data_IF_419086179655
#
_entry.id   IF_419086179655
#
_cell.length_a   1.000
_cell.length_b   1.000
_cell.length_c   1.000
_cell.angle_alpha   90.00
_cell.angle_beta   90.00
_cell.angle_gamma   90.00
#
_symmetry.space_group_name_H-M   'P 1'
#
loop_
_entity.id
_entity.type
_entity.pdbx_description
1 polymer ?
#
# COMPACT_ATOMS: atom_id res chain seq x y z
N UNK A 1 26.83 53.97 81.87
CA UNK A 1 26.17 53.00 82.02
C UNK A 1 24.35 53.42 81.59
N UNK A 2 24.00 52.58 80.57
CA UNK A 2 22.99 52.61 79.74
C UNK A 2 21.98 51.98 79.70
N UNK A 3 21.02 51.64 80.40
CA UNK A 3 20.32 50.33 79.95
C UNK A 3 19.28 50.49 79.12
N UNK A 4 19.31 49.79 78.27
CA UNK A 4 18.60 49.30 76.94
C UNK A 4 17.23 48.77 77.68
N UNK A 5 16.08 49.06 77.36
CA UNK A 5 14.74 48.54 77.53
C UNK A 5 14.30 47.73 76.53
N UNK A 6 14.17 46.87 76.15
CA UNK A 6 13.56 45.79 74.85
C UNK A 6 11.91 46.23 75.39
N UNK A 7 11.34 46.51 74.46
CA UNK A 7 10.08 46.22 74.51
C UNK A 7 9.38 45.59 73.00
N UNK A 8 8.74 43.96 73.99
CA UNK A 8 8.30 42.96 73.14
C UNK A 8 6.50 43.59 72.18
N UNK A 9 6.64 43.45 71.14
CA UNK A 9 5.64 43.98 70.70
C UNK A 9 5.10 42.24 69.69
N UNK A 10 3.80 42.22 70.49
CA UNK A 10 3.22 40.97 70.29
C UNK A 10 2.45 40.78 68.99
N UNK A 11 2.79 40.71 68.11
CA UNK A 11 1.94 40.81 66.72
C UNK A 11 1.01 39.71 66.84
N UNK A 12 -0.13 40.02 67.12
CA UNK A 12 -1.41 38.87 66.90
C UNK A 12 -1.74 38.66 65.63
N UNK A 13 -1.21 37.61 65.13
CA UNK A 13 -2.07 37.03 63.51
C UNK A 13 -2.87 36.63 63.25
N UNK A 14 -4.07 37.25 63.03
CA UNK A 14 -5.52 36.95 62.60
C UNK A 14 -5.48 35.88 61.18
N UNK A 15 -5.71 34.72 61.03
CA UNK A 15 -5.86 33.98 60.04
C UNK A 15 -7.09 34.11 59.85
N UNK A 16 -7.71 34.63 58.36
CA UNK A 16 -9.02 34.61 58.18
C UNK A 16 -8.74 33.52 57.34
N UNK A 17 -9.49 32.44 57.99
CA UNK A 17 -9.62 31.42 57.04
C UNK A 17 -11.12 31.75 55.94
N UNK A 18 -10.64 31.93 54.64
CA UNK A 18 -11.16 32.74 53.45
C UNK A 18 -11.89 30.92 52.80
N UNK A 19 -12.90 30.22 53.36
CA UNK A 19 -13.91 29.17 52.98
C UNK A 19 -13.76 29.41 50.99
N UNK A 20 -13.21 28.69 50.48
CA UNK A 20 -13.17 29.08 48.88
C UNK A 20 -14.14 28.19 48.21
N UNK A 21 -15.69 28.77 48.55
CA UNK A 21 -16.33 27.95 46.94
C UNK A 21 -15.96 27.70 45.97
N UNK A 22 -15.15 26.29 45.27
CA UNK A 22 -15.26 25.87 44.80
C UNK A 22 -16.71 25.93 44.19
N UNK A 23 -16.99 26.62 43.03
CA UNK A 23 -17.50 26.99 41.85
C UNK A 23 -17.65 25.79 41.33
N UNK A 24 -18.31 24.79 40.92
CA UNK A 24 -18.22 23.51 40.25
C UNK A 24 -19.13 24.29 38.99
N UNK A 25 -18.41 24.62 37.69
CA UNK A 25 -19.05 25.15 36.50
C UNK A 25 -19.80 24.40 35.64
N UNK A 26 -21.22 24.69 36.24
CA UNK A 26 -22.11 23.27 35.48
C UNK A 26 -21.54 23.25 33.94
N UNK A 27 -21.47 22.06 33.75
CA UNK A 27 -20.98 21.59 32.35
C UNK A 27 -22.12 22.00 31.14
N UNK A 28 -21.79 22.91 30.71
CA UNK A 28 -23.03 22.77 29.24
C UNK A 28 -23.31 21.61 28.93
N UNK A 29 -24.33 21.36 28.65
CA UNK A 29 -24.95 19.85 27.82
C UNK A 29 -23.94 19.94 26.76
N UNK A 30 -23.56 18.76 26.29
CA UNK A 30 -22.96 18.56 25.29
C UNK A 30 -24.07 18.51 24.40
N UNK A 31 -23.92 19.34 22.83
CA UNK A 31 -24.81 19.32 21.60
C UNK A 31 -24.33 18.20 21.33
N UNK A 32 -25.77 17.51 20.87
CA UNK A 32 -25.48 15.55 20.33
C UNK A 32 -24.99 16.26 18.83
N UNK A 33 -24.00 15.68 18.50
CA UNK A 33 -23.11 15.60 17.48
C UNK A 33 -23.49 14.60 16.28
N UNK A 34 -23.51 15.08 15.55
CA UNK A 34 -23.57 13.39 14.31
C UNK A 34 -22.67 13.29 13.03
N UNK A 35 -22.08 12.50 12.73
CA UNK A 35 -21.84 12.39 11.79
C UNK A 35 -21.86 11.56 10.83
N UNK A 36 -21.70 12.29 9.35
CA UNK A 36 -22.24 11.60 8.54
C UNK A 36 -21.47 10.45 7.58
N UNK A 37 -21.81 9.34 7.39
CA UNK A 37 -20.87 8.21 6.57
C UNK A 37 -21.76 7.65 5.34
N UNK A 38 -21.44 6.46 4.80
CA UNK A 38 -22.07 5.78 3.64
C UNK A 38 -22.92 4.71 3.94
N UNK A 39 -22.98 4.59 5.59
CA UNK A 39 -23.50 3.92 6.33
C UNK A 39 -24.93 4.70 7.17
N UNK A 40 -24.67 5.78 6.71
CA UNK A 40 -26.03 6.86 7.30
C UNK A 40 -25.78 7.70 8.74
N UNK A 41 -26.39 8.23 9.00
CA UNK A 41 -26.22 9.86 9.88
C UNK A 41 -25.94 8.91 11.29
N UNK A 42 -24.96 9.13 12.24
CA UNK A 42 -24.78 8.43 13.36
C UNK A 42 -24.92 9.35 14.73
N UNK A 43 -25.28 9.19 15.83
CA UNK A 43 -24.69 10.28 16.66
C UNK A 43 -23.12 9.59 17.04
N UNK A 44 -22.23 10.22 17.26
CA UNK A 44 -20.95 10.43 18.07
C UNK A 44 -20.86 9.56 19.20
N UNK A 45 -20.17 7.97 19.51
CA UNK A 45 -20.30 6.74 20.02
C UNK A 45 -21.71 6.36 20.13
N UNK A 46 -22.47 6.21 19.11
CA UNK A 46 -23.86 5.15 18.63
C UNK A 46 -23.30 3.80 18.95
N UNK A 47 -24.10 3.15 19.95
CA UNK A 47 -23.57 1.71 20.17
C UNK A 47 -24.87 1.22 19.09
N UNK A 48 -25.25 1.42 18.51
CA UNK A 48 -26.55 0.74 17.32
C UNK A 48 -25.75 1.26 16.19
N UNK A 49 -24.73 1.82 15.84
CA UNK A 49 -23.78 1.63 15.03
C UNK A 49 -23.26 0.79 14.28
N UNK A 50 -23.61 0.18 12.86
CA UNK A 50 -22.79 -1.20 12.54
C UNK A 50 -21.13 -1.29 13.15
N UNK A 51 -20.85 -2.05 13.83
CA UNK A 51 -19.75 -2.41 13.89
C UNK A 51 -19.37 -2.88 12.15
N UNK A 52 -17.36 -2.80 12.29
CA UNK A 52 -16.80 -3.40 11.47
C UNK A 52 -16.71 -5.17 11.44
N UNK A 53 -16.69 -5.79 9.82
CA UNK A 53 -16.55 -7.29 10.06
C UNK A 53 -15.00 -7.77 10.96
N UNK A 54 -15.43 -8.86 11.45
CA UNK A 54 -14.78 -9.36 12.60
C UNK A 54 -13.63 -10.16 11.22
N UNK A 55 -12.35 -10.24 11.11
CA UNK A 55 -11.63 -11.07 10.26
C UNK A 55 -10.58 -11.54 10.76
N UNK A 56 -10.11 -12.49 10.31
CA UNK A 56 -8.66 -13.08 10.91
C UNK A 56 -7.19 -12.49 10.39
N UNK A 57 -6.58 -12.12 11.07
CA UNK A 57 -5.43 -10.95 10.01
C UNK A 57 -4.44 -11.38 9.16
N UNK A 58 -4.06 -11.56 8.43
CA UNK A 58 -2.60 -12.58 8.08
C UNK A 58 -1.63 -12.44 8.69
N UNK A 59 -0.49 -13.02 8.21
CA UNK A 59 0.84 -13.19 9.02
C UNK A 59 2.06 -12.73 8.37
N UNK A 60 2.94 -12.49 8.89
CA UNK A 60 4.59 -11.71 8.56
C UNK A 60 4.84 -12.83 7.83
N UNK A 61 5.68 -12.57 6.05
CA UNK A 61 6.71 -13.01 5.54
C UNK A 61 7.45 -13.35 6.24
N UNK A 62 8.52 -13.92 6.24
CA UNK A 62 10.04 -14.48 6.40
C UNK A 62 10.78 -14.98 5.22
N UNK A 63 11.82 -14.73 5.04
CA UNK A 63 12.91 -15.56 3.72
C UNK A 63 12.64 -16.67 3.76
N UNK A 64 12.51 -17.92 4.52
CA UNK A 64 11.62 -19.20 4.21
C UNK A 64 10.35 -19.49 4.08
N UNK A 65 9.57 -18.62 4.66
CA UNK A 65 8.51 -18.78 5.11
C UNK A 65 7.37 -18.02 4.36
N UNK A 66 6.68 -18.08 3.16
CA UNK A 66 5.66 -17.15 2.78
C UNK A 66 4.41 -16.52 4.30
N UNK A 67 4.17 -15.53 4.23
CA UNK A 67 3.02 -15.12 5.08
C UNK A 67 1.49 -16.09 4.94
N UNK A 68 0.65 -15.54 5.90
CA UNK A 68 -1.23 -15.97 5.56
C UNK A 68 -1.65 -14.75 5.23
N UNK A 69 -2.44 -14.64 4.09
CA UNK A 69 -3.24 -14.13 3.95
C UNK A 69 -4.51 -13.46 4.64
N UNK A 70 -4.93 -12.72 4.82
CA UNK A 70 -6.61 -12.55 5.86
C UNK A 70 -7.49 -13.14 5.31
N UNK A 71 -8.13 -13.36 6.10
CA UNK A 71 -9.46 -14.36 6.17
C UNK A 71 -10.14 -13.64 4.76
N UNK A 72 -10.04 -12.73 4.57
CA UNK A 72 -11.31 -12.29 3.32
C UNK A 72 -10.38 -11.70 2.06
N UNK A 73 -9.39 -11.80 2.67
CA UNK A 73 -8.69 -12.09 0.89
C UNK A 73 -8.86 -13.42 -0.15
N UNK A 74 -9.02 -12.94 -1.07
CA UNK A 74 -9.13 -13.51 -2.10
C UNK A 74 -7.57 -13.56 -2.81
N UNK A 75 -7.12 -15.33 -2.63
CA UNK A 75 -5.96 -15.94 -3.11
C UNK A 75 -5.61 -15.97 -4.44
N UNK A 76 -4.61 -15.32 -4.93
CA UNK A 76 -4.16 -15.36 -6.47
C UNK A 76 -3.35 -16.45 -6.85
N UNK A 77 -2.32 -16.18 -5.94
CA UNK A 77 -1.56 -17.53 -5.68
C UNK A 77 -0.65 -17.97 -4.50
N UNK A 78 -0.48 -19.07 -4.09
CA UNK A 78 -0.40 -19.78 -2.39
C UNK A 78 0.60 -20.39 -2.41
N UNK A 79 1.09 -20.77 -4.07
CA UNK A 79 2.85 -21.83 -4.27
C UNK A 79 1.91 -22.96 -4.62
N UNK A 80 1.03 -23.23 -4.89
CA UNK A 80 0.40 -24.71 -4.82
C UNK A 80 0.20 -24.95 -6.32
N UNK A 81 -0.31 -23.80 -7.04
CA UNK A 81 -1.15 -23.87 -9.11
C UNK A 81 -0.98 -22.71 -9.46
N UNK A 82 -1.10 -22.76 -10.52
CA UNK A 82 -1.19 -21.14 -11.54
C UNK A 82 -2.55 -21.44 -12.21
N UNK A 83 -3.71 -22.32 -11.61
CA UNK A 83 -5.29 -22.48 -11.89
C UNK A 83 -6.03 -20.94 -12.02
N UNK A 84 -5.11 -19.62 -11.47
CA UNK A 84 -5.86 -18.72 -11.19
C UNK A 84 -5.53 -17.52 -12.52
N UNK A 85 -4.04 -17.98 -13.24
CA UNK A 85 -3.48 -17.57 -14.00
C UNK A 85 -3.70 -17.51 -15.64
N UNK A 86 -3.60 -16.75 -16.29
CA UNK A 86 -3.28 -16.96 -17.48
C UNK A 86 -2.28 -16.34 -18.46
N UNK A 87 -1.81 -16.67 -19.78
CA UNK A 87 -1.57 -15.70 -20.92
C UNK A 87 -2.73 -14.80 -20.97
N UNK A 88 -2.12 -13.76 -21.97
CA UNK A 88 -3.26 -12.36 -22.11
C UNK A 88 -3.70 -12.92 -22.95
N UNK A 89 -3.95 -13.45 -23.64
CA UNK A 89 -4.75 -14.51 -24.32
C UNK A 89 -6.15 -15.12 -24.03
N UNK A 90 -5.75 -15.80 -22.53
CA UNK A 90 -6.69 -16.70 -22.01
C UNK A 90 -6.18 -17.80 -22.23
N UNK A 91 -5.15 -17.91 -22.35
CA UNK A 91 -4.56 -19.66 -22.54
C UNK A 91 -3.82 -20.08 -20.62
N UNK A 92 -3.14 -21.61 -21.19
CA UNK A 92 -2.41 -21.64 -19.84
C UNK A 92 -1.25 -21.17 -20.26
N UNK A 93 -0.66 -20.38 -18.78
CA UNK A 93 0.49 -19.98 -19.17
C UNK A 93 1.69 -20.87 -18.83
N UNK A 94 2.63 -19.85 -19.44
CA UNK A 94 4.03 -20.96 -19.91
C UNK A 94 5.02 -20.53 -18.24
N UNK A 95 4.85 -19.99 -17.84
CA UNK A 95 5.51 -19.53 -16.28
C UNK A 95 5.56 -21.10 -15.90
N UNK A 96 6.77 -21.06 -14.79
CA UNK A 96 6.98 -22.48 -14.50
C UNK A 96 6.61 -22.29 -13.02
N UNK A 97 6.72 -23.41 -12.01
CA UNK A 97 6.40 -23.58 -10.85
C UNK A 97 7.78 -24.02 -10.04
N UNK A 98 8.05 -23.41 -9.10
CA UNK A 98 9.18 -23.78 -7.92
C UNK A 98 8.16 -24.57 -6.95
N UNK A 99 9.34 -24.31 -5.76
CA UNK A 99 8.89 -25.19 -4.78
C UNK A 99 8.11 -23.67 -3.50
N UNK A 100 7.03 -23.58 -4.09
CA UNK A 100 6.17 -22.89 -3.17
C UNK A 100 6.06 -21.24 -4.05
N UNK A 101 6.73 -21.08 -5.18
CA UNK A 101 6.67 -19.70 -6.09
C UNK A 101 6.54 -20.31 -8.13
N UNK A 102 5.74 -18.72 -8.21
CA UNK A 102 5.99 -18.81 -9.57
C UNK A 102 7.46 -17.89 -10.04
N UNK A 103 7.73 -18.91 -11.52
CA UNK A 103 8.70 -18.15 -12.07
C UNK A 103 8.70 -17.40 -13.22
N UNK A 104 9.19 -16.38 -13.60
CA UNK A 104 8.99 -15.68 -15.09
C UNK A 104 10.01 -16.87 -16.25
N UNK A 105 9.39 -17.15 -17.45
CA UNK A 105 10.02 -17.55 -18.58
C UNK A 105 10.17 -16.63 -19.14
N UNK A 106 12.06 -16.32 -19.84
CA UNK A 106 11.44 -15.59 -21.06
C UNK A 106 11.00 -15.83 -22.08
N UNK A 107 10.22 -14.76 -22.64
CA UNK A 107 9.71 -14.72 -23.95
C UNK A 107 8.35 -15.47 -23.59
N UNK A 108 7.63 -15.86 -22.51
CA UNK A 108 6.68 -16.55 -22.28
C UNK A 108 5.68 -15.73 -22.56
N UNK A 109 5.68 -14.39 -22.48
CA UNK A 109 4.60 -13.44 -22.46
C UNK A 109 4.11 -13.14 -20.79
N UNK A 110 3.66 -11.86 -20.84
CA UNK A 110 2.65 -11.75 -19.47
C UNK A 110 2.08 -12.66 -18.72
N UNK A 111 1.68 -12.82 -17.99
CA UNK A 111 0.61 -13.41 -17.15
C UNK A 111 -0.29 -12.57 -16.20
N UNK A 112 -1.67 -12.98 -16.39
CA UNK A 112 -2.61 -12.16 -15.66
C UNK A 112 -3.78 -12.96 -15.41
N UNK A 113 -3.90 -12.46 -13.99
CA UNK A 113 -5.27 -13.01 -12.91
C UNK A 113 -6.62 -13.51 -13.81
N UNK A 114 -7.32 -14.49 -13.77
CA UNK A 114 -8.70 -15.01 -14.51
C UNK A 114 -9.72 -13.98 -13.78
N UNK A 115 -9.62 -13.30 -12.35
CA UNK A 115 -10.50 -12.65 -11.51
C UNK A 115 -10.17 -11.20 -11.89
N UNK A 116 -10.78 -10.37 -12.04
CA UNK A 116 -10.85 -9.07 -12.66
C UNK A 116 -11.00 -8.17 -10.97
N UNK A 117 -10.47 -7.05 -10.79
CA UNK A 117 -10.55 -6.05 -9.47
C UNK A 117 -10.35 -4.27 -10.36
N UNK A 118 -11.03 -4.25 -9.18
CA UNK A 118 -11.37 -2.22 -8.93
C UNK A 118 -10.19 -1.87 -8.05
N UNK A 119 -10.55 -0.89 -7.49
CA UNK A 119 -9.84 -0.51 -6.34
C UNK A 119 -9.76 -1.48 -5.50
N UNK A 120 -8.55 -2.19 -4.69
CA UNK A 120 -8.01 -3.03 -4.05
C UNK A 120 -6.97 -2.61 -3.06
N UNK A 121 -6.65 -3.63 -2.47
CA UNK A 121 -5.47 -3.88 -1.74
C UNK A 121 -4.73 -4.80 -2.46
N UNK A 122 -3.52 -5.31 -2.68
CA UNK A 122 -2.68 -6.11 -3.38
C UNK A 122 -1.59 -6.17 -2.35
N UNK A 123 -1.52 -7.35 -2.23
CA UNK A 123 0.08 -8.04 -1.64
C UNK A 123 0.47 -8.86 -2.64
N UNK A 124 2.53 -8.86 -2.99
CA UNK A 124 2.59 -9.69 -3.57
C UNK A 124 3.84 -9.71 -3.36
N UNK A 125 4.74 -10.94 -3.44
CA UNK A 125 6.06 -11.05 -2.82
C UNK A 125 6.74 -11.58 -3.93
N UNK A 126 7.99 -10.88 -4.54
CA UNK A 126 8.83 -11.36 -5.42
C UNK A 126 9.90 -11.36 -5.23
N UNK A 127 11.19 -11.98 -5.99
CA UNK A 127 12.38 -12.29 -5.87
C UNK A 127 12.81 -12.23 -6.99
N UNK A 128 14.09 -10.89 -7.42
CA UNK A 128 14.69 -10.87 -8.64
C UNK A 128 15.57 -12.35 -8.72
N UNK A 129 16.54 -12.26 -9.40
CA UNK A 129 17.42 -13.92 -9.64
C UNK A 129 18.38 -13.07 -8.81
N UNK A 130 18.98 -14.06 -8.22
CA UNK A 130 20.26 -14.44 -7.28
C UNK A 130 21.67 -13.86 -7.92
N UNK A 131 21.35 -14.89 -9.10
CA UNK A 131 22.34 -13.89 -10.08
C UNK A 131 22.31 -13.29 -11.10
N UNK A 132 23.03 -12.09 -10.51
CA UNK A 132 23.14 -10.88 -11.00
C UNK A 132 23.44 -10.53 -12.81
N UNK A 133 22.57 -10.05 -13.87
CA UNK A 133 22.73 -10.23 -15.08
C UNK A 133 22.21 -9.00 -15.36
N UNK A 134 23.09 -8.39 -16.54
CA UNK A 134 23.15 -7.34 -16.71
C UNK A 134 23.00 -5.31 -15.85
N UNK A 135 22.41 -4.72 -16.38
CA UNK A 135 22.20 -3.54 -15.57
C UNK A 135 21.35 -2.78 -15.90
N UNK A 136 20.67 -1.69 -15.24
CA UNK A 136 19.80 -0.32 -15.45
C UNK A 136 18.72 -1.44 -15.41
N UNK A 137 17.33 -1.09 -16.65
CA UNK A 137 16.37 -1.67 -16.54
C UNK A 137 16.42 -3.28 -17.44
N UNK A 138 18.03 -3.71 -18.11
CA UNK A 138 17.83 -4.77 -17.83
C UNK A 138 18.52 -6.31 -16.54
N UNK A 139 18.54 -5.71 -15.54
CA UNK A 139 18.77 -6.22 -14.61
C UNK A 139 16.87 -6.46 -13.70
N UNK A 140 17.09 -7.91 -13.58
CA UNK A 140 15.97 -8.26 -12.39
C UNK A 140 15.12 -7.54 -12.79
N UNK A 141 14.34 -7.09 -14.26
CA UNK A 141 13.09 -6.29 -14.47
C UNK A 141 12.02 -7.29 -14.30
N UNK A 142 10.70 -6.88 -14.30
CA UNK A 142 9.13 -7.05 -14.55
C UNK A 142 8.50 -5.85 -13.57
N UNK A 143 7.14 -6.23 -13.76
CA UNK A 143 6.16 -5.12 -13.19
C UNK A 143 4.74 -6.00 -12.67
N UNK A 144 4.40 -5.08 -11.71
CA UNK A 144 3.11 -5.43 -10.73
C UNK A 144 2.05 -4.35 -11.99
N UNK A 145 1.40 -5.02 -12.56
CA UNK A 145 -0.03 -4.45 -12.83
C UNK A 145 -1.45 -4.47 -12.68
N UNK A 146 -1.85 -3.02 -12.08
CA UNK A 146 -3.03 -2.89 -11.22
C UNK A 146 -4.06 -2.84 -13.00
N UNK A 147 -5.07 -3.96 -13.19
CA UNK A 147 -6.12 -3.43 -13.88
C UNK A 147 -5.59 -3.79 -15.25
N UNK A 148 -4.58 -4.61 -15.46
CA UNK A 148 -3.31 -4.81 -16.46
C UNK A 148 -2.84 -3.51 -17.32
N UNK A 149 -3.14 -2.08 -16.82
CA UNK A 149 -2.70 -1.31 -17.02
C UNK A 149 -1.56 -0.51 -16.32
N UNK A 150 -1.91 -0.64 -15.08
CA UNK A 150 -1.03 0.58 -14.14
C UNK A 150 0.08 -0.33 -13.78
N UNK A 151 1.85 0.07 -13.95
CA UNK A 151 2.57 -0.72 -13.14
C UNK A 151 2.95 -0.02 -11.98
N UNK A 152 3.70 -0.58 -10.88
CA UNK A 152 4.86 -0.58 -10.07
C UNK A 152 5.81 -1.72 -10.28
N UNK A 153 6.77 -1.05 -10.66
CA UNK A 153 7.92 -1.18 -11.19
C UNK A 153 8.58 -2.34 -10.37
N UNK A 154 9.07 -3.52 -11.10
CA UNK A 154 9.59 -4.66 -10.14
C UNK A 154 11.20 -4.27 -10.80
N UNK A 155 12.16 -4.39 -10.01
CA UNK A 155 13.67 -4.12 -10.40
C UNK A 155 14.57 -4.88 -9.42
N UNK A 156 15.84 -4.79 -9.70
CA UNK A 156 17.01 -5.37 -8.96
C UNK A 156 17.79 -3.91 -9.14
N UNK A 157 17.32 -3.01 -7.92
CA UNK A 157 17.90 -2.21 -7.58
C UNK A 157 18.69 -1.68 -6.61
N UNK A 158 19.16 -3.01 -5.96
CA UNK A 158 20.09 -3.71 -5.18
C UNK A 158 21.88 -2.94 -5.75
N UNK A 159 21.60 -1.67 -5.11
CA UNK A 159 23.46 -0.78 -6.23
C UNK A 159 23.64 -1.20 -7.83
N UNK A 160 22.20 -0.58 -7.82
CA UNK A 160 21.85 -0.74 -9.56
C UNK A 160 21.45 0.77 -9.88
N UNK A 161 22.27 1.36 -11.03
CA UNK A 161 22.25 3.11 -10.95
C UNK A 161 21.12 3.00 -12.31
N UNK A 162 19.50 3.04 -12.48
CA UNK A 162 18.86 3.19 -13.41
C UNK A 162 18.45 4.82 -13.51
N UNK A 163 17.68 4.79 -14.54
CA UNK A 163 16.52 6.43 -14.03
C UNK A 163 15.61 6.19 -12.83
N UNK A 164 15.53 7.05 -12.67
CA UNK A 164 14.51 6.93 -10.77
C UNK A 164 12.93 6.38 -11.02
N UNK A 165 12.61 7.08 -12.04
CA UNK A 165 10.87 6.60 -12.27
C UNK A 165 10.71 5.49 -12.58
N UNK A 166 11.57 4.75 -13.26
CA UNK A 166 11.91 3.49 -13.51
C UNK A 166 12.42 2.45 -12.46
N UNK A 167 13.19 2.96 -11.19
CA UNK A 167 13.81 1.91 -10.63
C UNK A 167 12.48 1.07 -9.55
N UNK A 168 12.77 0.06 -8.79
CA UNK A 168 12.11 -0.70 -8.07
C UNK A 168 10.85 -0.09 -7.30
N UNK A 169 9.77 0.02 -7.43
CA UNK A 169 8.55 0.39 -6.73
C UNK A 169 7.97 2.08 -7.48
N UNK A 170 8.97 2.38 -8.64
CA UNK A 170 8.55 3.73 -9.05
C UNK A 170 6.88 3.24 -9.75
N UNK A 171 6.13 4.04 -9.91
CA UNK A 171 4.73 4.28 -10.79
C UNK A 171 5.71 4.50 -12.25
N UNK A 172 5.69 3.14 -12.95
CA UNK A 172 6.73 3.64 -13.83
C UNK A 172 6.58 4.91 -14.85
N UNK A 173 7.29 5.42 -14.92
CA UNK A 173 7.98 6.67 -15.50
C UNK A 173 7.06 8.08 -15.29
N UNK A 174 6.31 7.84 -13.67
CA UNK A 174 5.27 8.68 -13.37
C UNK A 174 5.84 9.30 -12.16
N UNK A 175 6.37 8.23 -10.87
CA UNK A 175 6.50 8.78 -9.80
C UNK A 175 7.78 8.20 -9.16
N UNK A 176 8.50 8.66 -8.66
CA UNK A 176 9.76 8.02 -8.26
C UNK A 176 9.59 7.70 -6.58
N UNK A 177 9.85 6.46 -6.15
CA UNK A 177 9.49 6.17 -5.00
C UNK A 177 10.42 6.70 -3.47
N UNK A 178 9.74 7.07 -3.12
CA UNK A 178 10.09 7.83 -1.85
C UNK A 178 11.82 7.65 -1.10
N UNK A 179 11.75 6.18 -1.14
CA UNK A 179 13.05 5.45 -1.03
C UNK A 179 13.61 4.30 -1.60
N UNK A 180 14.46 3.71 -1.65
CA UNK A 180 14.64 2.35 -2.24
C UNK A 180 15.02 1.32 -1.26
N UNK A 181 14.17 0.67 -0.86
CA UNK A 181 13.70 0.00 0.21
C UNK A 181 14.26 -1.18 -0.51
N UNK A 182 14.94 -1.83 -1.52
CA UNK A 182 15.10 -3.17 -2.49
C UNK A 182 16.01 -3.82 -1.26
N UNK A 183 15.70 -4.67 -1.59
CA UNK A 183 16.76 -5.97 -0.44
C UNK A 183 17.33 -6.45 -1.67
N UNK A 184 18.39 -7.15 -1.50
CA UNK A 184 19.61 -7.60 -1.97
C UNK A 184 19.11 -8.76 -3.21
N UNK A 185 19.40 -9.31 -4.46
CA UNK A 185 19.52 -10.30 -5.37
C UNK A 185 19.09 -11.39 -4.52
N UNK A 186 18.09 -12.40 -5.32
CA UNK A 186 17.41 -13.56 -4.87
C UNK A 186 16.78 -13.38 -3.66
N UNK A 187 16.94 -12.40 -2.58
CA UNK A 187 16.13 -12.24 -1.33
C UNK A 187 14.28 -12.09 -1.51
N UNK A 188 13.64 -12.55 -1.19
CA UNK A 188 12.14 -12.45 -1.03
C UNK A 188 11.83 -10.74 -0.30
N UNK A 189 11.26 -10.05 -1.41
CA UNK A 189 10.57 -8.68 -0.52
C UNK A 189 9.81 -8.72 -1.21
N UNK A 190 8.65 -7.69 -1.13
CA UNK A 190 6.85 -7.77 -1.20
C UNK A 190 6.58 -6.12 -1.37
N UNK A 191 5.58 -6.27 -2.08
CA UNK A 191 4.69 -4.96 -2.01
C UNK A 191 3.25 -5.19 -1.33
N UNK A 192 3.01 -3.77 -0.56
CA UNK A 192 1.70 -4.24 -0.38
C UNK A 192 1.16 -2.80 -0.43
N UNK A 193 0.12 -2.85 -1.87
CA UNK A 193 -0.39 -1.86 -2.59
C UNK A 193 -1.42 -1.52 -2.32
N UNK A 194 -2.12 -0.07 -2.19
CA UNK A 194 -3.33 0.62 -1.72
C UNK A 194 -4.14 0.98 -3.31
N UNK A 195 -4.29 0.58 -4.13
CA UNK A 195 -4.91 0.93 -5.37
C UNK A 195 -6.91 1.80 -5.33
N UNK A 196 -6.90 2.82 -5.69
CA UNK A 196 -7.89 3.31 -6.20
C UNK A 196 -7.82 3.56 -7.81
N UNK A 197 -9.10 2.81 -8.21
CA UNK A 197 -9.14 3.02 -9.84
C UNK A 197 -9.62 4.28 -10.36
N UNK A 198 -8.89 4.65 -11.38
CA UNK A 198 -10.13 5.66 -12.51
C UNK A 198 -11.21 5.29 -12.80
N UNK A 199 -11.77 6.53 -12.36
CA UNK A 199 -13.15 6.47 -12.91
C UNK A 199 -13.24 7.16 -14.37
N UNK A 200 -14.13 6.79 -15.34
CA UNK A 200 -14.46 7.73 -16.88
C UNK A 200 -15.60 7.48 -17.30
N UNK A 201 -16.32 8.99 -17.32
CA UNK A 201 -17.20 9.41 -18.33
C UNK A 201 -17.23 9.68 -19.57
N UNK A 202 -17.03 8.03 -19.88
CA UNK A 202 -16.26 8.34 -21.53
C UNK A 202 -15.21 8.13 -22.04
N UNK A 203 -14.67 9.10 -22.40
CA UNK A 203 -12.89 9.07 -22.61
C UNK A 203 -12.65 10.16 -21.59
N UNK A 204 -13.15 11.00 -20.96
CA UNK A 204 -12.90 11.77 -20.02
C UNK A 204 -12.51 10.95 -18.62
N UNK A 205 -11.37 10.95 -17.94
CA UNK A 205 -11.05 10.91 -16.11
C UNK A 205 -11.76 11.84 -15.62
N UNK A 206 -12.44 11.18 -15.05
CA UNK A 206 -13.19 12.13 -13.76
C UNK A 206 -12.83 11.72 -12.08
N UNK A 207 -11.82 10.88 -12.36
CA UNK A 207 -11.45 10.60 -11.01
C UNK A 207 -9.76 9.72 -11.36
N UNK A 208 -8.97 10.66 -11.16
CA UNK A 208 -7.82 9.69 -11.62
C UNK A 208 -7.35 8.26 -10.63
N UNK A 209 -6.33 7.35 -10.97
CA UNK A 209 -5.95 6.28 -9.66
C UNK A 209 -4.89 6.99 -8.93
N UNK A 210 -5.10 6.25 -7.79
CA UNK A 210 -4.21 6.77 -6.70
C UNK A 210 -2.98 5.80 -6.11
N UNK A 211 -2.12 5.91 -5.45
CA UNK A 211 -1.30 4.62 -5.13
C UNK A 211 -0.86 4.96 -3.94
N UNK A 212 -0.93 3.99 -2.59
CA UNK A 212 -0.11 4.18 -1.83
C UNK A 212 0.74 2.64 -2.08
N UNK A 213 1.73 2.61 -1.80
CA UNK A 213 2.52 1.47 -1.83
C UNK A 213 3.70 1.25 -0.61
N UNK A 214 3.41 0.62 0.15
CA UNK A 214 4.65 -0.03 1.05
C UNK A 214 5.70 -1.44 0.12
N UNK A 215 6.88 -1.12 0.61
CA UNK A 215 7.85 -2.17 -0.10
C UNK A 215 8.56 -2.63 1.18
N UNK A 216 8.64 -4.07 1.53
CA UNK A 216 9.35 -4.57 2.58
C UNK A 216 8.91 -3.79 3.90
N UNK A 217 7.41 -3.45 4.01
CA UNK A 217 6.88 -2.70 5.06
C UNK A 217 7.34 -1.50 5.51
N UNK A 218 8.24 -0.37 4.23
CA UNK A 218 8.60 0.87 3.80
C UNK A 218 7.69 2.08 3.46
N UNK A 219 6.88 3.09 3.49
CA UNK A 219 6.33 3.40 2.55
C UNK A 219 7.31 4.24 1.48
N UNK A 220 6.97 3.98 0.13
CA UNK A 220 7.85 4.21 -1.27
C UNK A 220 6.57 5.24 -1.84
N UNK A 221 5.39 4.73 -1.82
CA UNK A 221 4.15 5.76 -2.55
C UNK A 221 3.16 6.32 -1.50
N UNK A 222 3.31 7.45 -1.41
CA UNK A 222 2.27 8.22 -0.52
C UNK A 222 1.07 9.04 -1.17
N UNK A 223 -0.08 7.90 -1.17
CA UNK A 223 -1.58 8.58 -2.04
C UNK A 223 -1.22 9.26 -3.33
N UNK A 224 -0.25 8.85 -4.41
CA UNK A 224 0.67 8.89 -5.46
C UNK A 224 -0.80 9.42 -6.49
N UNK A 225 -1.71 9.96 -7.15
CA UNK A 225 -2.25 10.64 -8.32
C UNK A 225 -1.28 10.79 -9.51
N UNK A 226 -1.51 9.53 -10.39
CA UNK A 226 -0.96 9.49 -11.73
C UNK A 226 -1.56 10.73 -12.72
N UNK A 227 -0.73 10.68 -13.69
CA UNK A 227 -1.17 11.66 -14.18
C UNK A 227 -1.28 11.49 -16.25
N UNK A 228 -1.44 10.14 -15.97
CA UNK A 228 -1.69 9.01 -17.48
C UNK A 228 -1.36 7.55 -17.30
N UNK A 229 -1.41 7.03 -17.97
CA UNK A 229 -0.48 5.52 -17.92
C UNK A 229 0.70 5.34 -17.33
N UNK A 230 0.85 4.06 -17.46
CA UNK A 230 2.29 3.95 -17.09
C UNK A 230 3.49 2.81 -18.62
N UNK A 231 2.70 2.94 -19.64
CA UNK A 231 3.25 2.19 -20.47
C UNK A 231 4.18 3.47 -21.68
N UNK A 232 4.94 2.62 -21.38
CA UNK A 232 6.48 2.82 -22.73
C UNK A 232 6.08 3.56 -23.71
N UNK A 233 6.14 5.02 -24.00
CA UNK A 233 5.85 5.54 -25.21
C UNK A 233 7.26 6.04 -25.95
N UNK A 234 8.72 5.79 -25.66
CA UNK A 234 9.66 6.34 -25.74
C UNK A 234 10.38 7.45 -24.65
N UNK A 235 11.72 7.42 -24.86
CA UNK A 235 11.87 8.49 -23.88
C UNK A 235 11.30 9.80 -23.94
N UNK A 236 11.04 10.66 -22.67
CA UNK A 236 10.77 11.74 -22.40
C UNK A 236 9.41 11.54 -22.66
N UNK A 237 8.29 10.97 -22.78
CA UNK A 237 7.03 10.90 -23.36
C UNK A 237 6.20 10.95 -22.36
N UNK A 238 4.55 10.76 -22.51
CA UNK A 238 3.91 10.51 -21.17
C UNK A 238 2.77 9.53 -22.12
N UNK A 239 2.66 8.56 -21.46
CA UNK A 239 1.56 7.59 -21.99
C UNK A 239 -0.32 8.62 -21.59
N UNK A 240 -0.81 8.33 -22.38
CA UNK A 240 -2.52 8.99 -21.99
C UNK A 240 -2.90 8.13 -21.02
N UNK A 241 -3.83 8.34 -20.55
CA UNK A 241 -5.31 7.44 -20.10
C UNK A 241 -5.80 6.86 -21.37
N UNK A 242 -5.91 5.58 -21.14
CA UNK A 242 -6.77 4.81 -22.12
C UNK A 242 -8.19 4.40 -21.50
N UNK A 243 -9.01 4.92 -21.85
CA UNK A 243 -10.64 4.46 -21.05
C UNK A 243 -10.79 2.92 -21.04
N UNK A 244 -11.19 2.34 -19.83
CA UNK A 244 -11.86 0.90 -19.77
C UNK A 244 -12.79 0.91 -18.69
N UNK A 245 -12.80 -0.26 -18.70
CA UNK A 245 -14.38 -0.97 -17.66
C UNK A 245 -13.39 -0.64 -16.09
N UNK A 246 -14.49 -0.84 -15.01
CA UNK A 246 -14.07 -0.71 -14.06
C UNK A 246 -13.22 -1.60 -12.91
N UNK A 247 -13.27 -2.63 -13.54
CA UNK A 247 -12.14 -4.10 -13.24
C UNK A 247 -11.50 -4.34 -14.57
N UNK A 248 -10.14 -4.79 -13.88
CA UNK A 248 -9.03 -5.16 -15.12
C UNK A 248 -8.14 -6.52 -14.05
N UNK A 249 -7.49 -7.71 -14.86
CA UNK A 249 -6.67 -8.25 -14.37
C UNK A 249 -5.39 -7.30 -13.94
N UNK A 250 -5.13 -8.58 -12.56
CA UNK A 250 -3.79 -8.24 -11.92
C UNK A 250 -2.62 -8.72 -12.89
N UNK A 251 -1.43 -8.16 -13.48
CA UNK A 251 -0.80 -8.75 -14.23
C UNK A 251 0.81 -8.84 -13.91
N UNK A 252 1.45 -10.07 -13.84
CA UNK A 252 3.03 -9.98 -14.13
C UNK A 252 3.91 -9.77 -15.22
N UNK A 253 4.91 -8.85 -15.60
CA UNK A 253 5.48 -9.11 -16.70
C UNK A 253 6.56 -9.83 -16.81
N UNK A 254 6.46 -10.25 -17.86
CA UNK A 254 7.80 -11.13 -18.88
C UNK A 254 8.94 -9.98 -19.40
N UNK A 255 9.76 -9.26 -18.87
CA UNK A 255 11.22 -9.02 -19.41
C UNK A 255 12.30 -9.30 -20.12
N UNK A 256 12.31 -10.79 -19.78
CA UNK A 256 13.16 -11.39 -20.00
C UNK A 256 14.30 -12.30 -18.77
N UNK A 257 13.40 -11.44 -17.47
CA UNK A 257 14.55 -11.71 -16.57
C UNK A 257 13.81 -12.91 -15.63
N UNK A 258 13.97 -14.09 -15.04
CA UNK A 258 13.39 -14.93 -14.28
C UNK A 258 13.13 -14.64 -12.43
N UNK A 259 12.43 -13.43 -12.78
CA UNK A 259 11.83 -13.05 -11.65
C UNK A 259 10.43 -14.10 -10.87
N UNK A 260 10.93 -14.32 -9.57
CA UNK A 260 10.14 -14.98 -8.85
C UNK A 260 8.97 -14.59 -7.86
N UNK A 261 7.65 -14.89 -7.75
CA UNK A 261 6.80 -14.55 -7.56
C UNK A 261 5.73 -15.60 -6.30
N UNK A 262 5.69 -15.11 -5.32
CA UNK A 262 4.90 -16.10 -4.30
C UNK A 262 4.24 -14.78 -2.95
N UNK A 263 3.27 -15.88 -2.80
CA UNK A 263 2.56 -15.55 -1.43
C UNK A 263 1.39 -13.90 -2.62
N UNK A 264 0.45 -14.13 -3.54
CA UNK A 264 -0.36 -13.10 -3.89
C UNK A 264 -1.70 -13.09 -3.86
N UNK A 265 -1.96 -12.00 -3.41
CA UNK A 265 -3.10 -11.94 -2.38
C UNK A 265 -4.31 -10.56 -2.69
N UNK A 266 -5.36 -10.88 -2.94
CA UNK A 266 -6.18 -9.13 -3.13
C UNK A 266 -7.30 -9.22 -2.24
N UNK A 267 -7.55 -7.59 -1.35
CA UNK A 267 -8.74 -7.27 -0.73
C UNK A 267 -9.42 -6.50 -1.94
N UNK A 268 -10.88 -6.58 -2.31
CA UNK A 268 -12.08 -5.63 -3.08
C UNK A 268 -11.86 -4.59 -1.99
N UNK A 269 -11.60 -2.72 -2.53
CA UNK A 269 -11.89 -1.71 -1.64
C UNK A 269 -13.39 -1.33 -2.41
N UNK A 270 -14.16 -0.85 -1.47
CA UNK A 270 -15.01 0.11 -2.24
C UNK A 270 -14.24 1.14 -3.13
N UNK A 271 -15.39 1.84 -4.13
CA UNK A 271 -14.56 3.46 -4.56
C UNK A 271 -14.81 4.45 -3.94
#
# INVERSE_FOLDING_TARGET
MSRTISLCVSLCLVVILAAGATQQTAKKPNKMQYVETDTGRWLIHDMNRPAPPVIQPGTESTQSEPGKAPSDAIVLFDGTDLTQWTDTKGNPTKWIMGDGYMECVKNSGYIQSKRQFGSCQLHVEFATPAIVRGSSQGRGNSGVFLMGQYEVQVLDSYDNKTYPDGQCGALYGRAVPLVNACRKPGEWQWYDIIFHRPIFKGKEVVRKPTFTVFQNGVLIQDHVELQGGTGWEGPHAISNFVPHGDKGPISLQDHGNPVRYRNVWVRELAD
#
